data_IF_798580746015
#
_entry.id   IF_798580746015
#
_cell.length_a   1.000
_cell.length_b   1.000
_cell.length_c   1.000
_cell.angle_alpha   90.00
_cell.angle_beta   90.00
_cell.angle_gamma   90.00
#
_symmetry.space_group_name_H-M   'P 1'
#
loop_
_entity.id
_entity.type
_entity.pdbx_description
1 polymer ?
#
# COMPACT_ATOMS: atom_id res chain seq x y z
N UNK A 1 -88.64 10.56 -10.35
CA UNK A 1 -87.67 11.33 -11.02
C UNK A 1 -86.39 11.08 -10.03
N UNK A 2 -85.57 9.87 -9.80
CA UNK A 2 -84.74 10.18 -8.61
C UNK A 2 -83.60 9.97 -9.50
N UNK A 3 -82.21 11.24 -9.04
CA UNK A 3 -81.06 11.61 -9.26
C UNK A 3 -80.03 10.78 -8.43
N UNK A 4 -79.70 10.10 -8.96
CA UNK A 4 -78.69 9.23 -8.14
C UNK A 4 -77.32 9.94 -8.35
N UNK A 5 -76.94 10.23 -6.93
CA UNK A 5 -75.64 10.74 -6.66
C UNK A 5 -74.08 9.86 -6.98
N UNK A 6 -73.49 9.63 -7.73
CA UNK A 6 -72.37 9.14 -7.80
C UNK A 6 -70.98 9.52 -7.02
N UNK A 7 -70.81 9.00 -5.75
CA UNK A 7 -69.61 9.51 -5.03
C UNK A 7 -68.49 8.64 -6.04
N UNK A 8 -67.57 9.83 -5.97
CA UNK A 8 -66.22 8.71 -6.58
C UNK A 8 -65.24 8.98 -5.55
N UNK A 9 -64.90 7.96 -4.95
CA UNK A 9 -63.56 7.73 -3.84
C UNK A 9 -62.69 7.45 -4.62
N UNK A 10 -61.58 8.86 -4.22
CA UNK A 10 -60.30 8.94 -5.44
C UNK A 10 -59.22 8.30 -3.75
N UNK A 11 -58.74 6.56 -4.60
CA UNK A 11 -57.69 6.27 -3.86
C UNK A 11 -56.19 7.49 -4.43
N UNK A 12 -55.87 8.07 -3.60
CA UNK A 12 -54.96 8.55 -3.25
C UNK A 12 -53.48 7.15 -2.84
N UNK A 13 -52.99 6.47 -3.97
CA UNK A 13 -52.21 6.05 -3.98
C UNK A 13 -50.70 6.89 -3.55
N UNK A 14 -50.51 6.98 -1.61
CA UNK A 14 -49.37 7.01 -1.61
C UNK A 14 -47.85 6.13 -2.20
N UNK A 15 -47.00 6.56 -2.83
CA UNK A 15 -45.94 5.73 -3.50
C UNK A 15 -44.71 6.23 -2.20
N UNK A 16 -44.30 5.04 -1.27
CA UNK A 16 -43.20 5.64 -0.55
C UNK A 16 -41.55 4.67 -1.70
N UNK A 17 -40.94 5.80 -1.68
CA UNK A 17 -40.14 5.79 -2.70
C UNK A 17 -38.93 4.96 -1.28
N UNK A 18 -38.14 3.67 -1.82
CA UNK A 18 -37.07 3.57 -0.75
C UNK A 18 -35.92 4.50 -1.17
N UNK A 19 -35.78 4.93 0.90
CA UNK A 19 -34.54 5.83 0.43
C UNK A 19 -33.77 4.82 0.44
N UNK A 20 -32.79 5.25 -0.80
CA UNK A 20 -31.22 4.63 -0.84
C UNK A 20 -30.79 5.44 0.25
N UNK A 21 -30.01 3.87 1.44
CA UNK A 21 -29.34 4.23 2.34
C UNK A 21 -28.16 4.00 1.38
N UNK A 22 -27.07 5.86 1.30
CA UNK A 22 -26.09 6.17 1.36
C UNK A 22 -25.37 5.07 1.95
N UNK A 23 -24.36 4.34 1.57
CA UNK A 23 -23.44 3.60 2.43
C UNK A 23 -22.27 4.78 2.29
N UNK A 24 -21.81 5.24 3.38
CA UNK A 24 -21.53 6.15 3.71
C UNK A 24 -19.90 5.55 3.88
N UNK A 25 -19.48 5.52 2.83
CA UNK A 25 -18.02 4.76 2.68
C UNK A 25 -17.32 6.18 2.66
N UNK A 26 -16.59 6.08 4.24
CA UNK A 26 -15.77 6.58 4.65
C UNK A 26 -14.11 6.33 4.18
N UNK A 27 -14.07 7.41 2.71
CA UNK A 27 -12.89 6.65 2.34
C UNK A 27 -11.23 7.07 3.39
N UNK A 28 -11.22 5.43 3.51
CA UNK A 28 -9.89 5.56 4.35
C UNK A 28 -8.99 5.86 3.54
N UNK A 29 -7.95 7.06 4.06
CA UNK A 29 -7.09 7.75 3.04
C UNK A 29 -5.81 6.73 3.25
N UNK A 30 -4.64 6.64 2.09
CA UNK A 30 -3.45 5.60 2.46
C UNK A 30 -2.84 6.51 2.03
N UNK A 31 -1.84 7.02 3.69
CA UNK A 31 -0.79 7.82 3.37
C UNK A 31 0.29 7.15 2.41
N UNK A 32 1.11 7.93 1.77
CA UNK A 32 2.30 7.64 1.37
C UNK A 32 3.41 7.83 2.45
N UNK A 33 4.11 6.62 1.70
CA UNK A 33 4.97 6.19 2.40
C UNK A 33 6.46 6.72 1.95
N UNK A 34 7.28 7.56 2.59
CA UNK A 34 8.57 8.46 2.59
C UNK A 34 9.04 8.53 3.37
N UNK A 35 10.86 8.36 2.40
CA UNK A 35 12.00 8.65 3.08
C UNK A 35 12.58 9.61 2.74
N UNK A 36 13.76 10.06 3.25
CA UNK A 36 14.64 11.20 2.83
C UNK A 36 13.97 12.80 3.01
N UNK A 37 14.46 13.31 2.00
CA UNK A 37 14.00 14.75 2.09
C UNK A 37 12.45 15.03 0.98
N UNK A 38 11.39 15.64 1.90
CA UNK A 38 10.02 15.67 1.06
C UNK A 38 9.99 16.93 0.06
N UNK A 39 11.05 17.47 -0.11
CA UNK A 39 11.24 18.77 -0.90
C UNK A 39 12.24 18.51 -2.09
N UNK A 40 12.89 17.47 -1.82
CA UNK A 40 13.79 17.28 -2.92
C UNK A 40 13.57 17.26 -4.34
N UNK A 41 14.26 17.58 -4.68
CA UNK A 41 13.79 18.07 -6.62
C UNK A 41 14.08 16.66 -7.10
N UNK A 42 14.69 16.00 -6.79
CA UNK A 42 14.60 14.60 -7.25
C UNK A 42 13.71 13.59 -6.31
N UNK A 43 12.60 12.93 -7.11
CA UNK A 43 12.02 12.06 -6.31
C UNK A 43 12.21 10.53 -6.71
N UNK A 44 12.77 9.67 -6.02
CA UNK A 44 12.56 8.38 -6.73
C UNK A 44 11.66 7.00 -5.92
N UNK A 45 10.75 6.66 -7.05
CA UNK A 45 9.50 5.50 -6.31
C UNK A 45 9.54 4.32 -6.86
N UNK A 46 9.61 3.38 -5.57
CA UNK A 46 9.59 2.46 -6.14
C UNK A 46 8.39 1.76 -5.69
N UNK A 47 8.09 0.89 -6.68
CA UNK A 47 6.46 0.28 -6.75
C UNK A 47 7.57 -1.37 -6.29
N UNK A 48 7.05 -2.32 -5.37
CA UNK A 48 7.88 -3.47 -5.02
C UNK A 48 6.29 -3.96 -4.12
N UNK A 49 6.36 -5.71 -4.10
CA UNK A 49 5.65 -6.68 -3.53
C UNK A 49 6.83 -7.02 -2.26
N UNK A 50 5.85 -7.26 -1.47
CA UNK A 50 6.76 -8.08 -0.03
C UNK A 50 6.71 -9.56 0.14
N UNK A 51 5.97 -9.75 -1.01
CA UNK A 51 6.27 -11.53 -1.53
C UNK A 51 7.06 -11.66 -2.90
N UNK A 52 7.55 -10.46 -3.97
CA UNK A 52 8.32 -10.50 -4.93
C UNK A 52 10.13 -10.94 -4.41
N UNK A 53 10.63 -12.45 -4.58
CA UNK A 53 12.21 -12.22 -4.62
C UNK A 53 13.02 -11.26 -4.94
N UNK A 54 12.78 -10.34 -6.34
CA UNK A 54 13.15 -9.64 -6.48
C UNK A 54 13.04 -8.57 -6.25
N UNK A 55 12.55 -7.84 -5.45
CA UNK A 55 12.13 -7.04 -4.45
C UNK A 55 13.34 -7.10 -3.39
N UNK A 56 13.00 -8.35 -2.52
CA UNK A 56 13.78 -8.84 -1.32
C UNK A 56 15.16 -8.91 -2.02
N UNK A 57 15.51 -9.23 -3.13
CA UNK A 57 17.21 -9.12 -3.37
C UNK A 57 17.53 -7.58 -3.48
N UNK A 58 16.55 -6.80 -3.97
CA UNK A 58 16.77 -5.21 -4.55
C UNK A 58 17.09 -4.31 -2.90
N UNK A 59 16.22 -4.73 -1.61
CA UNK A 59 16.11 -4.16 -0.47
C UNK A 59 17.46 -4.78 0.31
N UNK A 60 18.29 -5.57 -0.03
CA UNK A 60 19.75 -6.32 0.38
C UNK A 60 20.24 -5.91 -0.24
N UNK A 61 20.54 -5.66 -1.15
CA UNK A 61 21.75 -5.32 -1.86
C UNK A 61 21.96 -4.21 -2.45
N UNK A 62 20.85 -3.60 -2.95
CA UNK A 62 20.35 -2.01 -3.17
C UNK A 62 20.39 -0.84 -2.34
N UNK A 63 19.37 -0.96 -1.56
CA UNK A 63 19.04 -0.32 -0.51
C UNK A 63 19.71 0.02 0.30
N UNK A 64 20.43 -0.98 1.18
CA UNK A 64 21.49 0.06 2.04
C UNK A 64 22.16 0.78 1.63
N UNK A 65 23.05 1.00 0.36
CA UNK A 65 23.76 1.63 -0.56
C UNK A 65 23.11 3.34 -0.54
N UNK A 66 21.99 2.74 -1.40
CA UNK A 66 21.07 3.96 -1.71
C UNK A 66 20.45 4.97 -0.71
N UNK A 67 20.27 3.88 0.55
CA UNK A 67 19.96 5.06 2.13
C UNK A 67 20.83 5.45 2.08
N UNK A 68 22.35 5.16 2.47
CA UNK A 68 23.55 6.03 2.88
C UNK A 68 23.80 6.71 2.35
N UNK A 69 23.50 6.81 0.80
CA UNK A 69 24.17 7.56 0.20
C UNK A 69 23.81 9.16 -0.72
N UNK A 70 21.89 8.65 -0.53
CA UNK A 70 21.06 9.81 -1.23
C UNK A 70 20.18 9.95 -0.12
N UNK A 71 19.46 9.44 0.53
CA UNK A 71 18.02 9.28 1.51
C UNK A 71 18.59 9.93 2.76
N UNK A 72 19.63 9.63 3.47
CA UNK A 72 19.91 9.68 4.81
C UNK A 72 20.60 10.95 4.84
N UNK A 73 21.31 11.19 3.77
CA UNK A 73 22.35 12.40 2.77
C UNK A 73 21.02 13.77 2.42
N UNK A 74 19.71 13.23 2.37
CA UNK A 74 18.45 14.35 2.02
C UNK A 74 18.67 14.82 1.06
N UNK A 75 19.64 13.58 -0.38
CA UNK A 75 19.66 14.10 -1.26
C UNK A 75 18.53 14.24 -2.80
N UNK A 76 17.77 13.17 -2.42
CA UNK A 76 16.36 12.85 -2.90
C UNK A 76 15.11 12.64 -1.86
N UNK A 77 13.97 12.82 -2.67
CA UNK A 77 12.44 11.94 -1.69
C UNK A 77 12.40 10.43 -2.22
N UNK A 78 12.61 9.86 -1.74
CA UNK A 78 11.79 8.26 -1.54
C UNK A 78 10.97 7.71 -1.33
N UNK A 79 10.12 7.29 -2.55
CA UNK A 79 8.51 6.82 -2.17
C UNK A 79 8.51 5.44 -2.10
N UNK A 80 7.97 4.78 -1.54
CA UNK A 80 7.71 3.54 -1.66
C UNK A 80 6.45 3.22 -1.71
N UNK A 81 5.55 2.53 -2.89
CA UNK A 81 4.67 2.01 -3.43
C UNK A 81 4.15 0.05 -2.81
N UNK A 82 3.66 -0.04 -2.75
CA UNK A 82 3.66 -1.75 -1.98
C UNK A 82 2.45 -1.95 -3.66
N UNK A 83 2.76 -3.23 -4.11
CA UNK A 83 2.28 -4.00 -4.93
C UNK A 83 1.21 -5.33 -4.34
N UNK A 84 -0.23 -5.15 -4.57
CA UNK A 84 -0.55 -6.51 -3.94
C UNK A 84 -0.49 -7.58 -5.12
N UNK A 85 0.29 -8.65 -5.27
CA UNK A 85 0.25 -9.53 -6.20
C UNK A 85 -0.78 -10.64 -5.59
N UNK A 86 -0.80 -10.89 -4.23
CA UNK A 86 -1.38 -11.79 -3.47
C UNK A 86 -1.74 -11.17 -2.50
N UNK A 87 -2.50 -12.14 -1.66
CA UNK A 87 -3.10 -11.83 0.05
C UNK A 87 -1.61 -11.76 0.92
N UNK A 88 -0.71 -12.68 0.54
CA UNK A 88 0.36 -12.84 1.84
C UNK A 88 1.02 -11.52 1.75
N UNK A 89 1.17 -10.53 0.63
CA UNK A 89 1.42 -9.52 0.11
C UNK A 89 0.91 -8.21 0.78
N UNK A 90 -0.95 -8.31 0.87
CA UNK A 90 -1.52 -7.35 1.26
C UNK A 90 -1.11 -7.49 2.57
N UNK A 91 -1.40 -8.37 3.24
CA UNK A 91 -1.19 -8.51 5.04
C UNK A 91 -0.05 -8.07 5.25
N UNK A 92 1.60 -8.55 4.72
CA UNK A 92 2.86 -7.86 4.87
C UNK A 92 2.23 -6.51 4.93
N UNK A 93 1.87 -5.68 4.11
CA UNK A 93 1.59 -4.23 4.07
C UNK A 93 0.85 -3.65 5.34
N UNK A 94 -0.45 -4.36 5.39
CA UNK A 94 -1.19 -4.30 6.38
C UNK A 94 -0.51 -4.30 7.91
N UNK A 95 0.30 -5.03 7.82
CA UNK A 95 1.21 -5.08 9.26
C UNK A 95 2.08 -4.33 9.44
N UNK A 96 2.98 -3.91 7.89
CA UNK A 96 4.07 -2.71 7.81
C UNK A 96 3.05 -1.24 8.56
N UNK A 97 2.19 -0.83 8.24
CA UNK A 97 1.43 -0.03 8.30
C UNK A 97 0.59 0.33 9.71
N UNK A 98 0.25 -0.82 10.26
CA UNK A 98 -0.41 -1.17 11.63
C UNK A 98 1.04 -0.03 12.52
N UNK A 99 2.62 -0.44 12.51
CA UNK A 99 3.41 0.50 12.99
C UNK A 99 3.40 2.00 12.80
N UNK A 100 2.57 2.51 12.05
CA UNK A 100 2.63 3.48 11.86
C UNK A 100 3.73 4.17 10.83
N UNK A 101 3.85 5.53 10.84
CA UNK A 101 5.10 6.25 9.49
C UNK A 101 6.31 5.53 10.14
N UNK A 102 6.67 5.90 11.23
CA UNK A 102 7.57 5.90 12.06
C UNK A 102 8.56 4.54 12.12
N UNK A 103 7.57 3.54 11.83
CA UNK A 103 7.83 2.05 12.32
C UNK A 103 7.74 1.12 10.55
N UNK A 104 7.39 1.90 9.99
CA UNK A 104 6.82 1.19 8.81
C UNK A 104 8.28 0.74 7.87
N UNK A 105 9.10 1.19 7.47
CA UNK A 105 10.20 1.04 6.85
C UNK A 105 10.89 0.22 7.63
N UNK A 106 10.92 0.26 8.64
CA UNK A 106 12.00 -0.80 9.74
C UNK A 106 11.20 -1.90 9.80
N UNK A 107 9.91 -2.00 9.43
CA UNK A 107 9.12 -3.47 9.40
C UNK A 107 9.03 -4.00 8.11
N UNK A 108 8.82 -3.03 6.77
CA UNK A 108 9.37 -3.59 5.52
C UNK A 108 10.49 -4.21 5.72
N UNK A 109 11.92 -3.62 5.49
CA UNK A 109 13.06 -4.00 5.82
C UNK A 109 12.95 -5.26 7.02
N UNK A 110 12.54 -5.78 8.08
CA UNK A 110 11.94 -6.84 8.51
C UNK A 110 11.08 -7.92 7.13
N UNK A 111 10.48 -7.80 7.40
CA UNK A 111 9.69 -8.52 6.38
C UNK A 111 10.80 -8.86 4.81
N UNK A 112 11.41 -7.89 3.98
CA UNK A 112 12.43 -8.52 3.40
C UNK A 112 13.57 -9.56 3.92
N UNK A 113 14.08 -8.92 4.50
CA UNK A 113 15.15 -10.12 5.33
C UNK A 113 14.52 -11.37 5.56
N UNK A 114 13.55 -11.19 5.88
CA UNK A 114 12.50 -12.63 7.07
C UNK A 114 11.47 -13.03 5.50
N UNK A 115 11.47 -12.58 4.32
CA UNK A 115 10.73 -13.39 3.74
C UNK A 115 10.00 -14.85 3.37
N UNK A 116 11.39 -15.51 2.57
CA UNK A 116 11.47 -16.87 3.19
C UNK A 116 10.91 -17.60 4.32
N UNK A 117 10.71 -16.92 5.69
CA UNK A 117 10.37 -17.43 6.75
C UNK A 117 9.03 -17.28 6.75
N UNK A 118 8.51 -15.66 7.00
CA UNK A 118 7.05 -15.54 6.96
C UNK A 118 6.03 -15.61 5.73
N UNK A 119 6.47 -15.99 4.52
CA UNK A 119 5.53 -16.53 3.56
C UNK A 119 5.35 -17.96 3.27
N UNK A 120 6.04 -18.41 4.16
CA UNK A 120 5.83 -20.38 4.29
C UNK A 120 4.82 -20.57 5.49
N UNK A 121 3.94 -21.38 5.25
CA UNK A 121 2.76 -22.09 5.95
C UNK A 121 1.98 -22.64 5.54
N UNK A 122 1.42 -23.68 6.44
CA UNK A 122 0.42 -24.59 6.08
C UNK A 122 -0.60 -24.18 5.44
N UNK A 123 -1.05 -23.02 6.43
CA UNK A 123 -2.31 -22.24 6.11
C UNK A 123 -2.59 -20.95 6.27
N UNK A 124 -3.23 -20.01 6.19
CA UNK A 124 -3.12 -18.32 7.04
C UNK A 124 -2.79 -18.04 7.93
N UNK A 125 -3.43 -19.31 9.11
CA UNK A 125 -2.93 -19.09 10.77
C UNK A 125 -1.59 -18.69 10.99
N UNK A 126 -1.14 -20.27 10.33
CA UNK A 126 0.73 -19.99 10.52
C UNK A 126 1.08 -18.94 10.01
N UNK A 127 0.79 -18.19 8.75
CA UNK A 127 1.33 -17.06 8.10
C UNK A 127 1.05 -16.04 8.97
N UNK A 128 -0.40 -15.90 9.42
CA UNK A 128 -0.69 -14.75 10.09
C UNK A 128 0.58 -14.56 11.71
N UNK A 129 0.89 -16.08 12.23
CA UNK A 129 1.48 -16.08 13.33
C UNK A 129 3.06 -16.17 12.86
N UNK A 130 3.21 -16.25 11.89
CA UNK A 130 4.79 -15.54 11.72
C UNK A 130 5.28 -14.09 10.83
N UNK A 131 3.94 -13.37 10.90
CA UNK A 131 3.89 -12.06 10.61
C UNK A 131 3.84 -11.57 12.25
N UNK A 132 3.03 -11.92 12.96
CA UNK A 132 2.77 -11.48 14.50
C UNK A 132 4.46 -11.48 14.85
N UNK A 133 4.85 -12.41 14.71
CA UNK A 133 6.71 -12.39 15.01
C UNK A 133 7.62 -11.90 15.27
N UNK A 134 7.02 -11.59 13.03
CA UNK A 134 8.05 -9.50 13.02
C UNK A 134 7.04 -8.21 13.59
N UNK A 135 6.00 -8.64 13.95
CA UNK A 135 5.30 -7.15 14.17
C UNK A 135 5.40 -7.24 16.16
N UNK A 136 5.96 -8.30 16.95
CA UNK A 136 6.32 -7.62 17.87
C UNK A 136 7.86 -7.82 17.99
N UNK A 137 8.92 -8.33 17.28
CA UNK A 137 10.30 -7.59 16.87
C UNK A 137 10.17 -6.43 16.82
N UNK A 138 9.00 -5.63 16.21
CA UNK A 138 9.22 -4.28 15.87
C UNK A 138 8.33 -3.71 17.17
N UNK A 139 8.10 -4.27 18.26
CA UNK A 139 7.72 -3.78 19.18
C UNK A 139 6.17 -3.28 19.21
N UNK A 140 5.32 -4.06 17.99
CA UNK A 140 3.69 -4.05 18.07
C UNK A 140 2.87 -4.94 19.10
N UNK A 141 1.61 -4.63 19.94
CA UNK A 141 1.13 -5.65 20.40
C UNK A 141 -0.27 -6.10 19.76
N UNK A 142 -0.04 -7.26 19.97
CA UNK A 142 -0.88 -8.47 19.48
C UNK A 142 -2.19 -8.11 19.33
N UNK A 143 -2.99 -7.14 19.91
CA UNK A 143 -4.22 -6.80 20.15
C UNK A 143 -4.26 -5.71 19.07
N UNK A 144 -3.22 -4.94 18.53
CA UNK A 144 -3.51 -3.92 17.48
C UNK A 144 -3.20 -4.19 16.29
N UNK A 145 -2.14 -5.54 16.01
CA UNK A 145 -2.01 -6.57 14.93
C UNK A 145 -3.19 -7.34 14.49
N UNK A 146 -3.65 -7.77 15.68
CA UNK A 146 -5.01 -8.35 15.23
C UNK A 146 -6.01 -7.41 14.82
N UNK A 147 -6.42 -6.57 15.11
CA UNK A 147 -7.27 -4.99 14.05
C UNK A 147 -6.50 -4.69 13.19
N UNK A 148 -5.54 -4.43 12.93
CA UNK A 148 -4.93 -4.32 11.43
C UNK A 148 -5.20 -4.96 10.55
N UNK A 149 -4.68 -6.18 10.80
CA UNK A 149 -4.91 -7.65 9.72
C UNK A 149 -6.31 -8.09 9.40
N UNK A 150 -6.89 -7.77 10.36
CA UNK A 150 -8.53 -7.51 10.05
C UNK A 150 -9.64 -6.37 9.59
N UNK A 151 -9.01 -5.03 9.28
CA UNK A 151 -9.14 -4.26 8.55
C UNK A 151 -9.75 -3.87 7.33
N UNK A 152 -11.18 -4.46 7.10
CA UNK A 152 -11.25 -4.61 5.74
C UNK A 152 -11.32 -3.45 4.82
N UNK A 153 -11.57 -2.43 5.75
CA UNK A 153 -11.56 -1.15 4.67
C UNK A 153 -9.93 -0.56 4.49
N UNK A 154 -9.13 -0.52 5.45
CA UNK A 154 -7.74 -0.31 5.02
C UNK A 154 -7.35 -1.28 3.89
N UNK A 155 -7.59 -2.29 3.78
CA UNK A 155 -7.60 -4.02 2.68
C UNK A 155 -7.86 -3.27 1.73
N UNK A 156 -9.00 -2.84 1.45
CA UNK A 156 -9.63 -2.37 0.05
C UNK A 156 -9.09 -1.05 -0.58
N UNK A 157 -9.08 0.10 0.63
CA UNK A 157 -8.13 1.52 0.53
C UNK A 157 -7.14 1.03 -0.19
N UNK A 158 -6.37 -0.08 0.67
CA UNK A 158 -4.62 -0.44 -0.23
C UNK A 158 -4.58 -1.23 -1.09
N UNK A 159 -5.45 -1.85 -1.63
CA UNK A 159 -5.47 -2.54 -2.91
C UNK A 159 -6.22 -1.77 -4.48
N UNK A 160 -6.99 -0.34 -4.19
CA UNK A 160 -7.55 0.83 -4.83
C UNK A 160 -6.32 1.39 -4.96
N UNK A 161 -5.74 1.70 -3.95
CA UNK A 161 -4.49 3.11 -4.24
C UNK A 161 -3.25 2.37 -5.15
N UNK A 162 -3.14 1.35 -4.55
CA UNK A 162 -2.14 0.16 -5.63
C UNK A 162 -2.34 0.36 -7.06
N UNK A 163 -4.04 -0.17 -7.25
CA UNK A 163 -4.39 -0.29 -9.00
C UNK A 163 -4.19 1.08 -9.32
N UNK A 164 -4.90 2.21 -9.04
CA UNK A 164 -4.68 3.57 -9.35
C UNK A 164 -3.43 3.94 -9.74
N UNK A 165 -2.70 3.61 -8.61
CA UNK A 165 -1.39 3.98 -9.18
C UNK A 165 -0.39 3.24 -9.41
N UNK A 166 -0.74 2.44 -10.13
CA UNK A 166 0.16 0.79 -10.80
C UNK A 166 -0.48 1.20 -12.09
N UNK A 167 -1.33 2.07 -12.44
CA UNK A 167 -1.96 2.00 -13.75
C UNK A 167 -1.45 3.26 -14.25
N UNK A 168 -1.23 4.11 -13.33
CA UNK A 168 -1.36 5.90 -13.87
C UNK A 168 0.04 5.60 -14.34
N UNK A 169 0.85 4.76 -13.90
CA UNK A 169 2.39 4.91 -14.14
C UNK A 169 3.15 3.89 -14.86
N UNK A 170 1.70 2.85 -15.44
CA UNK A 170 2.44 1.59 -16.34
C UNK A 170 2.75 0.49 -15.75
N UNK A 171 3.04 0.56 -14.32
CA UNK A 171 3.50 -0.71 -13.28
C UNK A 171 2.97 -2.31 -13.78
N UNK A 172 4.00 -2.65 -14.32
CA UNK A 172 3.70 -4.05 -15.12
C UNK A 172 4.59 -5.61 -14.15
N UNK A 173 6.04 -5.02 -13.57
CA UNK A 173 6.34 -5.95 -12.86
C UNK A 173 6.85 -5.48 -11.37
N UNK A 174 7.92 -5.56 -10.48
CA UNK A 174 8.57 -5.69 -9.60
C UNK A 174 10.03 -6.32 -9.51
N UNK A 175 10.77 -5.09 -8.74
CA UNK A 175 10.59 -3.75 -8.46
C UNK A 175 11.17 -3.11 -9.60
N UNK A 176 10.01 -1.69 -9.65
CA UNK A 176 9.71 -1.11 -10.84
C UNK A 176 10.27 0.26 -9.71
N UNK A 177 11.08 1.43 -10.77
CA UNK A 177 11.78 2.11 -10.30
C UNK A 177 11.69 3.47 -11.08
N UNK A 178 11.05 4.40 -10.45
CA UNK A 178 10.47 5.82 -11.28
C UNK A 178 11.43 7.08 -10.47
N UNK A 179 12.23 7.42 -11.47
CA UNK A 179 13.07 8.49 -11.18
C UNK A 179 12.22 9.71 -12.14
N UNK A 180 12.15 10.60 -11.05
CA UNK A 180 11.21 12.19 -11.78
C UNK A 180 9.84 12.18 -12.65
N UNK A 181 9.34 10.99 -12.54
CA UNK A 181 8.09 10.35 -13.86
C UNK A 181 8.58 9.32 -14.73
N UNK A 182 10.02 9.32 -15.02
CA UNK A 182 10.59 8.02 -16.08
C UNK A 182 10.83 6.89 -15.37
N UNK A 183 10.29 5.75 -16.18
CA UNK A 183 10.21 4.43 -15.66
C UNK A 183 11.85 3.76 -16.02
N UNK A 184 12.42 3.26 -15.12
CA UNK A 184 13.71 2.08 -15.66
C UNK A 184 13.88 1.25 -14.82
N UNK A 185 12.76 0.02 -14.80
CA UNK A 185 12.23 -1.06 -14.58
C UNK A 185 13.28 -1.21 -12.90
N UNK A 186 13.82 -2.48 -12.70
CA UNK A 186 14.92 -3.07 -11.67
C UNK A 186 16.27 -2.92 -12.08
N UNK A 187 17.37 -2.03 -11.02
CA UNK A 187 18.62 -1.65 -11.89
C UNK A 187 19.54 -1.95 -10.67
N UNK A 188 21.03 -2.54 -10.82
CA UNK A 188 21.83 -2.74 -10.29
C UNK A 188 22.21 -1.06 -9.14
N UNK A 189 22.59 -1.20 -7.89
CA UNK A 189 22.85 0.66 -7.30
C UNK A 189 23.66 0.87 -8.43
N UNK A 190 25.04 0.36 -9.15
CA UNK A 190 25.96 1.17 -10.20
C UNK A 190 25.39 2.09 -11.06
N UNK A 191 23.88 1.28 -12.01
CA UNK A 191 23.57 1.81 -13.01
C UNK A 191 22.12 2.93 -12.04
N UNK A 192 21.90 2.49 -10.49
CA UNK A 192 20.47 3.93 -10.19
C UNK A 192 21.43 4.89 -10.14
N UNK A 193 22.75 4.51 -9.47
CA UNK A 193 23.54 6.37 -8.81
C UNK A 193 23.85 6.62 -9.96
N UNK A 194 24.27 6.10 -10.97
CA UNK A 194 24.27 7.10 -12.26
C UNK A 194 23.17 7.94 -13.04
N UNK A 195 22.06 7.24 -12.49
CA UNK A 195 20.47 7.69 -13.10
C UNK A 195 20.24 8.50 -12.11
N UNK A 196 20.64 8.92 -10.82
CA UNK A 196 20.13 9.63 -9.59
C UNK A 196 21.20 10.89 -9.68
N UNK A 197 22.43 10.49 -10.10
CA UNK A 197 23.95 11.53 -10.26
C UNK A 197 23.28 12.83 -11.12
N UNK A 198 22.84 12.04 -12.17
CA UNK A 198 22.89 13.07 -13.67
C UNK A 198 21.12 13.65 -12.83
N UNK A 199 20.62 13.66 -12.53
CA UNK A 199 18.99 14.09 -12.27
C UNK A 199 19.61 15.28 -10.97
N UNK A 200 20.59 14.90 -10.48
CA UNK A 200 21.02 16.14 -9.33
C UNK A 200 21.56 16.86 -9.64
N UNK A 201 22.25 16.59 -10.72
CA UNK A 201 23.28 18.08 -11.42
C UNK A 201 22.20 18.50 -12.40
N UNK A 202 21.37 18.16 -12.78
CA UNK A 202 20.39 18.79 -13.98
C UNK A 202 19.69 19.90 -13.10
#
# INVERSE_FOLDING_TARGET
MDRRKFIAYSLAATSIAPAAMAQDTKDTEVMEMVLGNPDATVTLTEYASLTCPHCARFHTDVMPSLKTDYIDTNKIKFVYREVYFDRLGLWGGMLARCGGSEKYFGIVDMLYKRQSDWTKGADGTEIAENLYKIGRIAGLKNEDMQACLQDQDMAKALVATFQENAEADGINSTPSLIINGVSHGNQSYSALKKLLDAQLES
#
